data_IF_134204216845
#
_entry.id   IF_134204216845
#
_cell.length_a   1.000
_cell.length_b   1.000
_cell.length_c   1.000
_cell.angle_alpha   90.00
_cell.angle_beta   90.00
_cell.angle_gamma   90.00
#
_symmetry.space_group_name_H-M   'P 1'
#
loop_
_entity.id
_entity.type
_entity.pdbx_description
1 polymer ?
#
# COMPACT_ATOMS: atom_id res chain seq x y z
N UNK A 1 34.09 31.12 15.87
CA UNK A 1 33.58 31.89 14.86
C UNK A 1 32.63 31.48 14.19
N UNK A 2 31.26 31.53 14.86
CA UNK A 2 30.01 31.44 14.23
C UNK A 2 28.60 32.56 14.63
N UNK A 3 28.75 33.46 14.25
CA UNK A 3 27.61 34.26 14.67
C UNK A 3 26.20 34.10 13.99
N UNK A 4 25.66 33.97 15.05
CA UNK A 4 23.83 33.88 15.19
C UNK A 4 22.96 35.05 14.63
N UNK A 5 22.69 35.56 13.43
CA UNK A 5 21.82 36.21 13.14
C UNK A 5 20.71 36.58 13.72
N UNK A 6 20.50 36.97 14.48
CA UNK A 6 18.98 37.41 15.45
C UNK A 6 18.32 38.43 14.08
N UNK A 7 17.46 38.00 13.28
CA UNK A 7 16.54 39.35 12.61
C UNK A 7 15.94 39.62 13.44
N UNK A 8 15.77 41.16 13.98
CA UNK A 8 15.11 41.58 14.72
C UNK A 8 14.61 42.66 13.61
N UNK A 9 13.08 41.91 13.37
CA UNK A 9 12.09 42.93 12.75
C UNK A 9 11.92 43.90 13.79
N UNK A 10 12.45 45.19 13.74
CA UNK A 10 11.74 46.08 14.78
C UNK A 10 10.59 47.11 13.83
N UNK A 11 9.09 46.90 14.82
CA UNK A 11 7.84 47.19 14.31
C UNK A 11 8.15 48.54 14.13
N UNK A 12 8.05 49.46 12.34
CA UNK A 12 7.72 50.34 12.22
C UNK A 12 6.55 51.27 12.69
N UNK A 13 5.93 50.84 14.26
CA UNK A 13 4.65 51.54 14.70
C UNK A 13 5.44 52.04 16.07
N UNK A 14 6.24 53.11 16.33
CA UNK A 14 6.68 53.18 17.78
C UNK A 14 5.03 54.07 18.43
N UNK A 15 4.38 53.52 19.22
CA UNK A 15 3.58 53.90 20.09
C UNK A 15 3.86 54.76 20.80
N UNK A 16 3.28 56.45 20.68
CA UNK A 16 3.78 57.61 21.46
C UNK A 16 3.38 57.22 22.96
N UNK A 17 4.26 57.25 23.52
CA UNK A 17 3.97 56.84 24.94
C UNK A 17 2.65 57.92 25.51
N UNK A 18 1.97 57.71 25.73
CA UNK A 18 0.66 58.68 26.10
C UNK A 18 -0.66 57.68 26.14
N UNK A 19 -1.30 57.72 27.06
CA UNK A 19 -3.05 57.57 26.58
C UNK A 19 -3.85 58.89 26.01
N UNK A 20 -3.41 58.75 24.98
CA UNK A 20 -4.07 59.20 23.48
C UNK A 20 -5.20 58.12 22.84
N UNK A 21 -6.39 58.44 23.31
CA UNK A 21 -7.36 57.84 22.61
C UNK A 21 -7.41 58.03 20.94
N UNK A 22 -7.27 57.10 20.40
CA UNK A 22 -7.79 57.02 19.01
C UNK A 22 -8.81 58.35 18.26
N UNK A 23 -9.61 58.51 19.31
CA UNK A 23 -10.59 59.45 19.28
C UNK A 23 -10.40 60.57 19.67
N UNK A 24 -9.43 61.18 20.19
CA UNK A 24 -8.59 62.05 20.88
C UNK A 24 -7.75 62.73 19.45
N UNK A 25 -6.97 62.11 19.08
CA UNK A 25 -6.03 62.00 17.79
C UNK A 25 -7.13 62.29 16.81
N UNK A 26 -7.99 62.17 16.06
CA UNK A 26 -8.75 61.97 15.11
C UNK A 26 -9.75 63.58 15.99
N UNK A 27 -10.14 63.91 16.74
CA UNK A 27 -10.37 65.07 17.00
C UNK A 27 -9.65 66.16 16.93
N UNK A 28 -7.97 66.24 17.02
CA UNK A 28 -7.20 67.24 16.80
C UNK A 28 -6.80 67.61 15.63
N UNK A 29 -7.91 67.91 14.79
CA UNK A 29 -8.29 68.42 13.57
C UNK A 29 -6.90 69.88 13.74
N UNK A 30 -5.93 69.72 13.01
CA UNK A 30 -4.90 70.69 12.92
C UNK A 30 -5.65 72.25 11.88
N UNK A 31 -5.45 73.35 12.84
CA UNK A 31 -6.31 74.29 12.27
C UNK A 31 -5.14 74.94 11.67
N UNK A 32 -4.78 74.28 10.21
CA UNK A 32 -3.10 75.14 9.60
C UNK A 32 -3.46 74.46 8.30
N UNK A 33 -4.15 74.31 7.27
CA UNK A 33 -3.43 73.85 5.86
C UNK A 33 -4.78 74.05 4.87
N UNK A 34 -4.56 75.41 3.96
CA UNK A 34 -5.03 75.22 2.91
C UNK A 34 -6.39 75.98 3.00
N UNK A 35 -6.93 76.81 1.95
CA UNK A 35 -8.50 77.15 1.63
C UNK A 35 -8.74 75.99 1.03
N UNK A 36 -9.72 75.29 1.93
CA UNK A 36 -10.35 73.88 1.04
C UNK A 36 -11.21 74.53 0.09
N UNK A 37 -11.37 74.15 -1.09
CA UNK A 37 -12.44 74.38 -2.29
C UNK A 37 -13.22 73.59 -1.59
N UNK A 38 -14.31 73.57 -0.90
CA UNK A 38 -15.45 72.59 -0.30
C UNK A 38 -15.97 71.57 -1.66
N UNK A 39 -15.47 70.19 -1.46
CA UNK A 39 -15.49 69.09 -2.32
C UNK A 39 -17.26 69.27 -2.38
N UNK A 40 -17.74 69.24 -3.72
CA UNK A 40 -19.01 69.19 -4.01
C UNK A 40 -19.82 68.51 -3.34
N UNK A 41 -20.52 67.96 -2.64
CA UNK A 41 -21.51 66.95 -1.45
C UNK A 41 -21.82 66.24 -2.61
N UNK A 42 -21.99 66.48 -3.66
CA UNK A 42 -22.89 65.89 -5.00
C UNK A 42 -21.84 64.60 -5.60
N UNK A 43 -20.97 65.25 -6.09
CA UNK A 43 -19.52 64.55 -6.52
C UNK A 43 -18.85 63.48 -5.35
N UNK A 44 -18.98 63.84 -4.07
CA UNK A 44 -18.44 63.30 -3.14
C UNK A 44 -19.70 62.00 -3.02
N UNK A 45 -20.93 62.38 -3.31
CA UNK A 45 -21.66 60.88 -2.80
C UNK A 45 -21.61 59.94 -3.79
N UNK A 46 -21.57 60.89 -5.47
CA UNK A 46 -21.65 59.80 -6.67
C UNK A 46 -20.65 58.59 -6.34
N UNK A 47 -18.91 59.16 -5.70
CA UNK A 47 -17.69 58.34 -5.57
C UNK A 47 -18.22 57.71 -4.37
N UNK A 48 -18.80 57.93 -3.76
CA UNK A 48 -19.06 56.39 -2.84
C UNK A 48 -19.81 55.86 -2.96
N UNK A 49 -20.76 56.19 -3.91
CA UNK A 49 -21.64 55.07 -4.66
C UNK A 49 -21.38 54.25 -5.14
N UNK A 50 -20.02 54.62 -5.93
CA UNK A 50 -19.40 53.65 -7.16
C UNK A 50 -18.62 53.05 -6.37
N UNK A 51 -17.93 53.22 -5.09
CA UNK A 51 -17.25 52.38 -4.39
C UNK A 51 -17.98 51.64 -3.85
N UNK A 52 -18.97 51.94 -3.17
CA UNK A 52 -20.29 50.54 -2.64
C UNK A 52 -20.23 49.85 -3.54
N UNK A 53 -20.45 50.10 -4.65
CA UNK A 53 -21.30 49.67 -5.77
C UNK A 53 -19.71 48.00 -6.00
N UNK A 54 -18.88 49.04 -6.68
CA UNK A 54 -17.34 48.29 -6.46
C UNK A 54 -17.20 47.06 -5.24
N UNK A 55 -17.42 47.77 -4.40
CA UNK A 55 -17.37 46.87 -3.16
C UNK A 55 -17.88 45.43 -3.32
N UNK A 56 -19.52 45.91 -3.40
CA UNK A 56 -20.58 44.64 -3.49
C UNK A 56 -20.11 43.76 -4.52
N UNK A 57 -19.46 44.13 -5.46
CA UNK A 57 -19.44 43.50 -6.99
C UNK A 57 -18.40 42.53 -6.61
N UNK A 58 -17.17 43.46 -6.34
CA UNK A 58 -15.95 42.33 -5.17
C UNK A 58 -16.08 41.57 -4.25
N UNK A 59 -16.72 41.95 -3.49
CA UNK A 59 -17.05 40.97 -2.36
C UNK A 59 -18.22 39.53 -2.97
N UNK A 60 -18.65 40.10 -3.80
CA UNK A 60 -19.89 38.48 -4.57
C UNK A 60 -18.76 38.17 -5.58
N UNK A 61 -18.49 38.46 -6.12
CA UNK A 61 -16.90 37.77 -6.85
C UNK A 61 -16.01 37.03 -5.99
N UNK A 62 -15.38 37.43 -4.96
CA UNK A 62 -14.67 36.58 -3.86
C UNK A 62 -15.83 35.67 -3.35
N UNK A 63 -16.56 35.88 -2.63
CA UNK A 63 -17.59 34.86 -2.28
C UNK A 63 -17.46 33.47 -3.44
N UNK A 64 -18.26 33.71 -5.02
CA UNK A 64 -18.70 32.85 -5.57
C UNK A 64 -16.87 32.02 -6.15
N UNK A 65 -16.31 32.90 -6.13
CA UNK A 65 -14.81 32.07 -6.42
C UNK A 65 -14.09 30.89 -5.13
N UNK A 66 -14.54 32.00 -3.62
CA UNK A 66 -14.50 30.82 -2.85
C UNK A 66 -15.40 29.71 -2.52
N UNK A 67 -16.67 29.78 -3.03
CA UNK A 67 -17.65 28.56 -3.26
C UNK A 67 -17.75 27.50 -4.18
N UNK A 68 -16.81 27.94 -5.61
CA UNK A 68 -15.94 26.96 -6.87
C UNK A 68 -14.76 26.65 -6.48
N UNK A 69 -14.03 27.20 -5.63
CA UNK A 69 -12.58 26.59 -4.67
C UNK A 69 -13.24 25.55 -3.73
N UNK A 70 -14.08 25.45 -3.20
CA UNK A 70 -14.49 24.59 -2.10
C UNK A 70 -15.43 23.46 -2.67
N UNK A 71 -15.81 23.07 -3.67
CA UNK A 71 -16.19 22.57 -4.03
C UNK A 71 -15.21 21.49 -5.08
N UNK A 72 -14.36 22.05 -5.76
CA UNK A 72 -13.12 21.80 -6.11
C UNK A 72 -12.39 20.79 -5.11
N UNK A 73 -11.71 21.55 -4.11
CA UNK A 73 -11.49 21.04 -2.84
C UNK A 73 -12.06 19.31 -2.80
N UNK A 74 -13.02 19.60 -1.68
CA UNK A 74 -14.23 18.50 -1.61
C UNK A 74 -14.08 17.28 -2.81
N UNK A 75 -14.07 17.79 -4.32
CA UNK A 75 -14.02 16.93 -4.79
C UNK A 75 -12.64 16.16 -5.34
N UNK A 76 -11.32 17.09 -4.90
CA UNK A 76 -10.44 16.12 -4.76
C UNK A 76 -9.94 15.34 -3.82
N UNK A 77 -10.19 16.12 -2.21
CA UNK A 77 -10.25 15.50 -1.24
C UNK A 77 -10.85 13.64 -1.60
N UNK A 78 -11.99 13.51 -1.74
CA UNK A 78 -13.16 12.28 -2.52
C UNK A 78 -12.25 11.30 -3.15
N UNK A 79 -11.62 12.08 -4.22
CA UNK A 79 -11.11 11.26 -5.34
C UNK A 79 -9.62 10.81 -5.03
N UNK A 80 -8.95 11.43 -4.10
CA UNK A 80 -7.66 11.02 -3.44
C UNK A 80 -7.63 10.08 -2.53
N UNK A 81 -8.78 10.05 -1.79
CA UNK A 81 -9.21 8.53 -0.84
C UNK A 81 -9.91 7.65 -1.23
N UNK A 82 -10.17 7.58 -2.40
CA UNK A 82 -10.68 6.57 -2.63
C UNK A 82 -9.47 6.02 -3.72
N UNK A 83 -9.05 6.89 -4.35
CA UNK A 83 -7.34 6.48 -5.04
C UNK A 83 -6.74 5.81 -3.81
N UNK A 84 -6.32 6.26 -2.68
CA UNK A 84 -5.38 5.56 -1.35
C UNK A 84 -5.94 4.23 -1.42
N UNK A 85 -7.20 3.94 -0.98
CA UNK A 85 -8.52 3.13 -1.02
C UNK A 85 -7.92 1.92 -2.14
N UNK A 86 -8.33 2.68 -3.45
CA UNK A 86 -7.81 1.29 -4.40
C UNK A 86 -6.45 0.50 -4.34
N UNK A 87 -5.50 1.54 -3.98
CA UNK A 87 -3.65 1.47 -4.10
C UNK A 87 -3.74 0.74 -2.80
N UNK A 88 -4.08 0.62 -1.78
CA UNK A 88 -4.10 -0.01 -0.62
C UNK A 88 -4.53 -1.46 -0.66
N UNK A 89 -5.70 -1.71 -1.41
CA UNK A 89 -6.41 -2.95 -1.54
C UNK A 89 -5.50 -3.46 -2.75
N UNK A 90 -4.94 -2.81 -3.93
CA UNK A 90 -4.19 -3.48 -4.97
C UNK A 90 -2.76 -3.88 -4.51
N UNK A 91 -2.00 -3.09 -3.59
CA UNK A 91 -0.74 -3.66 -2.67
C UNK A 91 -1.25 -5.12 -1.45
N UNK A 92 -2.04 -5.11 -0.83
CA UNK A 92 -2.52 -6.97 -0.42
C UNK A 92 -2.76 -7.53 -1.47
N UNK A 93 -3.26 -7.28 -2.31
CA UNK A 93 -3.87 -8.71 -3.80
C UNK A 93 -2.24 -8.85 -3.84
N UNK A 94 -1.07 -7.81 -4.61
CA UNK A 94 -0.20 -8.10 -4.82
C UNK A 94 0.82 -8.54 -3.65
N UNK A 95 0.91 -8.64 -2.29
CA UNK A 95 1.58 -9.37 -1.25
C UNK A 95 0.79 -10.27 -1.45
N UNK A 96 -0.37 -11.35 -1.25
CA UNK A 96 -1.44 -12.34 -1.23
C UNK A 96 -0.58 -13.10 -2.35
N UNK A 97 -0.23 -12.52 -3.69
CA UNK A 97 -0.04 -13.14 -4.86
C UNK A 97 1.47 -13.26 -4.87
N UNK A 98 2.42 -12.60 -4.22
CA UNK A 98 3.80 -12.64 -4.08
C UNK A 98 3.73 -14.14 -3.06
N UNK A 99 2.69 -14.12 -2.14
CA UNK A 99 3.28 -15.42 -1.20
C UNK A 99 2.65 -16.37 -1.77
N UNK A 100 1.95 -16.47 -2.43
CA UNK A 100 1.69 -17.91 -3.36
C UNK A 100 2.34 -18.06 -4.25
N UNK A 101 2.97 -17.34 -5.10
CA UNK A 101 4.65 -17.69 -5.68
C UNK A 101 5.92 -17.75 -5.30
N UNK A 102 5.91 -17.54 -4.12
CA UNK A 102 6.73 -18.09 -3.03
C UNK A 102 6.63 -19.45 -2.70
N UNK A 103 5.45 -20.10 -2.38
CA UNK A 103 4.80 -21.51 -1.94
C UNK A 103 4.86 -22.08 -3.27
N UNK A 104 4.42 -21.79 -4.16
CA UNK A 104 4.85 -22.44 -5.81
C UNK A 104 6.30 -22.86 -6.05
N UNK A 105 6.85 -21.86 -5.91
CA UNK A 105 8.51 -22.27 -5.84
C UNK A 105 9.36 -23.27 -5.04
N UNK A 106 8.53 -23.06 -3.88
CA UNK A 106 9.24 -23.89 -2.74
C UNK A 106 8.87 -25.20 -3.68
N UNK A 107 7.25 -25.50 -3.82
CA UNK A 107 7.56 -26.92 -4.06
C UNK A 107 7.75 -27.40 -5.53
N UNK A 108 8.06 -26.33 -6.77
CA UNK A 108 8.59 -26.32 -7.44
C UNK A 108 10.14 -27.28 -7.33
N UNK A 109 11.19 -26.36 -6.52
CA UNK A 109 12.17 -27.12 -5.91
C UNK A 109 11.91 -28.38 -5.41
N UNK A 110 11.00 -28.98 -4.36
CA UNK A 110 10.67 -30.04 -4.35
C UNK A 110 10.29 -31.24 -5.00
N UNK A 111 9.77 -30.82 -6.06
CA UNK A 111 9.47 -31.72 -7.29
C UNK A 111 10.54 -31.79 -8.03
N UNK A 112 11.27 -30.66 -8.27
CA UNK A 112 12.60 -31.08 -9.63
C UNK A 112 13.40 -31.92 -8.61
N UNK A 113 13.40 -32.09 -6.95
CA UNK A 113 14.34 -32.68 -6.51
C UNK A 113 14.14 -34.26 -6.53
N UNK A 114 12.70 -34.64 -6.02
CA UNK A 114 12.10 -35.61 -6.38
C UNK A 114 12.51 -36.45 -7.36
N UNK A 115 12.18 -35.78 -8.55
CA UNK A 115 12.54 -35.93 -10.15
C UNK A 115 13.92 -36.50 -10.30
N UNK A 116 15.01 -35.84 -9.43
CA UNK A 116 16.34 -36.19 -9.87
C UNK A 116 16.58 -37.15 -9.13
N UNK A 117 16.03 -37.43 -7.46
CA UNK A 117 16.74 -38.61 -7.08
C UNK A 117 15.52 -39.84 -7.34
N UNK A 118 14.89 -40.14 -8.06
CA UNK A 118 14.41 -41.28 -8.82
C UNK A 118 14.77 -41.44 -9.65
N UNK A 119 14.99 -40.48 -10.65
CA UNK A 119 16.26 -40.78 -11.87
C UNK A 119 17.22 -41.03 -11.55
N UNK A 120 17.87 -40.93 -10.58
CA UNK A 120 19.14 -41.72 -10.02
C UNK A 120 19.13 -42.92 -9.31
N UNK A 121 17.52 -43.54 -8.56
CA UNK A 121 17.31 -44.57 -8.40
C UNK A 121 17.48 -45.11 -9.13
N UNK A 122 16.65 -45.09 -10.78
CA UNK A 122 16.19 -46.07 -11.30
C UNK A 122 17.34 -46.33 -12.10
N UNK A 123 18.76 -45.47 -12.40
CA UNK A 123 19.95 -45.38 -13.19
C UNK A 123 20.70 -46.56 -11.85
N UNK A 124 20.88 -46.23 -10.52
CA UNK A 124 21.43 -47.26 -10.14
C UNK A 124 20.45 -49.10 -10.15
N UNK A 125 19.40 -48.78 -10.33
CA UNK A 125 18.70 -50.58 -10.55
C UNK A 125 19.03 -50.71 -11.76
N UNK A 126 19.36 -50.10 -12.93
CA UNK A 126 19.74 -50.34 -14.58
C UNK A 126 20.94 -51.07 -14.20
N UNK A 127 22.21 -50.22 -13.52
CA UNK A 127 23.35 -50.75 -13.77
C UNK A 127 23.71 -52.13 -12.56
N UNK A 128 22.30 -51.79 -11.47
CA UNK A 128 22.48 -53.34 -10.98
C UNK A 128 21.85 -54.45 -12.00
N UNK A 129 20.78 -54.32 -12.37
CA UNK A 129 20.34 -54.98 -13.71
C UNK A 129 21.55 -56.15 -14.86
N UNK A 130 22.32 -54.61 -15.01
CA UNK A 130 23.06 -55.04 -16.30
C UNK A 130 24.44 -55.93 -15.12
N UNK A 131 24.62 -55.91 -13.84
CA UNK A 131 25.31 -56.67 -13.20
C UNK A 131 24.98 -57.71 -13.06
N UNK A 132 23.53 -57.97 -12.53
CA UNK A 132 23.37 -59.61 -12.09
C UNK A 132 23.31 -60.33 -13.64
N UNK A 133 22.91 -59.46 -14.60
CA UNK A 133 23.03 -60.34 -16.10
C UNK A 133 24.48 -60.66 -16.69
N UNK A 134 24.84 -59.76 -15.99
CA UNK A 134 26.69 -60.16 -16.72
C UNK A 134 27.42 -60.86 -15.10
N UNK A 135 27.20 -61.07 -14.02
CA UNK A 135 27.27 -61.93 -13.17
C UNK A 135 26.58 -63.33 -13.18
N UNK A 136 24.99 -63.72 -13.91
CA UNK A 136 24.51 -64.53 -14.35
C UNK A 136 24.58 -65.25 -15.38
N UNK A 137 25.43 -64.57 -16.42
CA UNK A 137 25.98 -65.61 -16.98
C UNK A 137 27.94 -66.01 -16.64
N UNK A 138 27.71 -66.11 -15.78
CA UNK A 138 29.30 -66.39 -14.85
C UNK A 138 28.86 -67.95 -13.88
N UNK A 139 28.37 -68.78 -14.99
CA UNK A 139 28.46 -70.34 -14.32
C UNK A 139 27.17 -70.30 -12.69
N UNK A 140 26.19 -70.63 -12.99
CA UNK A 140 25.76 -71.72 -12.24
C UNK A 140 25.56 -73.39 -12.93
N UNK A 141 26.60 -73.78 -12.64
CA UNK A 141 26.58 -75.36 -13.01
C UNK A 141 25.88 -75.64 -12.07
N UNK A 142 24.94 -75.44 -11.73
CA UNK A 142 24.28 -76.53 -10.34
C UNK A 142 23.29 -77.65 -10.96
N UNK A 143 23.96 -78.71 -10.48
CA UNK A 143 23.33 -80.14 -10.96
C UNK A 143 22.22 -80.03 -10.54
N UNK A 144 21.26 -80.68 -10.99
CA UNK A 144 19.61 -80.35 -10.84
C UNK A 144 20.00 -81.77 -9.65
N UNK A 145 19.56 -81.29 -8.12
CA UNK A 145 19.35 -82.07 -6.86
C UNK A 145 18.04 -82.61 -7.28
N UNK A 146 17.44 -83.82 -7.41
CA UNK A 146 16.53 -84.45 -7.00
C UNK A 146 15.18 -83.74 -5.89
N UNK A 147 14.32 -83.07 -6.25
CA UNK A 147 13.53 -82.97 -4.96
C UNK A 147 12.42 -84.43 -4.86
N UNK A 148 12.95 -84.99 -3.84
CA UNK A 148 11.85 -85.80 -3.15
C UNK A 148 10.55 -84.80 -2.63
N UNK A 149 9.72 -85.18 -2.92
CA UNK A 149 8.30 -84.42 -2.32
C UNK A 149 7.51 -84.99 -1.60
N UNK A 150 8.04 -84.07 -0.01
CA UNK A 150 7.56 -83.78 1.04
C UNK A 150 6.35 -82.83 1.33
N UNK A 151 5.78 -82.74 1.23
CA UNK A 151 4.42 -81.97 1.24
C UNK A 151 4.08 -81.72 2.69
N UNK A 152 4.36 -80.63 3.44
CA UNK A 152 3.44 -79.52 4.36
C UNK A 152 3.12 -78.72 4.62
N UNK A 153 2.03 -78.41 4.38
CA UNK A 153 1.07 -76.96 4.39
C UNK A 153 1.53 -76.90 5.75
N UNK A 154 1.68 -75.47 5.54
CA UNK A 154 1.19 -74.31 6.98
C UNK A 154 0.75 -73.15 5.93
N UNK A 155 -0.35 -73.16 6.45
CA UNK A 155 -1.01 -72.11 6.39
C UNK A 155 -1.20 -71.01 7.45
N UNK A 156 -0.57 -69.62 6.94
CA UNK A 156 -0.85 -68.46 7.86
C UNK A 156 -1.54 -67.66 7.49
N UNK A 157 -2.77 -67.05 7.61
CA UNK A 157 -3.66 -65.87 7.49
C UNK A 157 -3.03 -64.79 7.50
N UNK A 158 -3.77 -63.96 6.73
CA UNK A 158 -3.27 -62.30 6.41
C UNK A 158 -4.01 -61.10 7.49
N UNK A 159 -3.09 -60.28 7.49
CA UNK A 159 -3.87 -59.13 8.11
C UNK A 159 -2.92 -57.88 7.75
N UNK A 160 -4.04 -57.56 6.63
CA UNK A 160 -3.64 -56.40 6.24
C UNK A 160 -3.75 -55.00 7.04
N UNK A 161 -3.11 -54.12 7.31
CA UNK A 161 -3.63 -53.08 8.02
C UNK A 161 -3.66 -51.82 7.47
N UNK A 162 -4.79 -51.77 6.70
CA UNK A 162 -5.05 -50.09 5.98
C UNK A 162 -5.13 -48.61 6.98
N UNK A 163 -4.13 -48.24 7.08
CA UNK A 163 -4.43 -46.52 7.37
C UNK A 163 -4.47 -45.72 6.70
N UNK A 164 -5.82 -45.34 6.94
CA UNK A 164 -6.46 -44.61 5.94
C UNK A 164 -5.70 -42.75 6.56
N UNK A 165 -5.83 -42.29 5.20
CA UNK A 165 -5.05 -40.61 4.94
C UNK A 165 -6.82 -40.13 5.19
N UNK A 166 -6.62 -39.08 6.44
CA UNK A 166 -7.14 -37.69 6.95
C UNK A 166 -7.28 -37.32 5.95
N UNK A 167 -8.65 -36.54 5.97
CA UNK A 167 -9.27 -35.93 4.73
C UNK A 167 -8.60 -34.02 5.05
N UNK A 168 -8.76 -33.13 3.99
CA UNK A 168 -8.50 -31.88 4.10
C UNK A 168 -9.85 -31.23 3.75
N UNK A 169 -10.14 -30.55 5.23
CA UNK A 169 -11.03 -29.26 5.58
C UNK A 169 -10.67 -28.28 4.87
N UNK A 170 -11.29 -27.88 3.52
CA UNK A 170 -11.53 -26.41 3.37
C UNK A 170 -12.12 -25.58 4.09
N UNK A 171 -11.91 -24.94 5.34
CA UNK A 171 -12.59 -23.96 5.73
C UNK A 171 -12.61 -22.67 4.62
N UNK A 172 -13.79 -22.00 4.07
CA UNK A 172 -13.69 -21.06 3.51
C UNK A 172 -14.47 -20.45 4.88
N UNK A 173 -13.40 -19.26 4.51
CA UNK A 173 -14.28 -17.80 5.81
C UNK A 173 -14.57 -16.97 5.20
N UNK A 174 -15.12 -16.20 4.67
CA UNK A 174 -15.84 -15.08 4.04
C UNK A 174 -16.18 -13.94 5.56
N UNK A 175 -15.46 -12.63 5.10
CA UNK A 175 -15.53 -11.63 5.78
C UNK A 175 -15.06 -10.48 5.32
N UNK A 176 -16.26 -9.99 4.76
CA UNK A 176 -16.94 -8.92 4.42
C UNK A 176 -15.93 -7.74 5.33
N UNK A 177 -15.50 -6.72 4.45
CA UNK A 177 -15.19 -5.37 4.18
C UNK A 177 -14.42 -5.26 3.35
#
# INVERSE_FOLDING_TARGET
MGSALSSTVTPILKTPTGDSSLTDILLRRTPSQSTSEALDPTTTAKLFAVYQEWQRVTAANIAKNQEELGHKIIGVEELSLKLLQRLMYAGRVMESSAAHLKSVHALQVEVTDMKRTLTETISNYEKLCQKVETMGLHKRNIKPMSISSQSQFGSQDVRAKTLSLPQLTTETSSEQI
#
